data_IF_272002452353
#
_entry.id   IF_272002452353
#
_cell.length_a   1.000
_cell.length_b   1.000
_cell.length_c   1.000
_cell.angle_alpha   90.00
_cell.angle_beta   90.00
_cell.angle_gamma   90.00
#
_symmetry.space_group_name_H-M   'P 1'
#
loop_
_entity.id
_entity.type
_entity.pdbx_description
1 polymer ?
#
# COMPACT_ATOMS: atom_id res chain seq x y z
N UNK A 1 4.07 -18.29 -12.40
CA UNK A 1 4.71 -17.37 -13.16
C UNK A 1 4.86 -16.16 -12.47
N UNK A 2 5.23 -15.43 -12.06
CA UNK A 2 4.91 -13.86 -11.52
C UNK A 2 5.42 -12.94 -11.78
N UNK A 3 5.22 -11.83 -12.31
CA UNK A 3 6.30 -10.15 -12.54
C UNK A 3 6.22 -10.05 -14.37
N UNK A 4 5.41 -11.28 -15.01
CA UNK A 4 6.09 -11.36 -16.72
C UNK A 4 5.06 -10.88 -17.60
N UNK A 5 5.89 -10.14 -18.70
CA UNK A 5 4.91 -9.85 -19.65
C UNK A 5 4.86 -10.79 -20.65
N UNK A 6 3.49 -10.93 -21.10
CA UNK A 6 3.03 -11.62 -22.45
C UNK A 6 2.93 -10.67 -23.46
N UNK A 7 3.47 -10.49 -24.65
CA UNK A 7 2.52 -9.99 -25.28
C UNK A 7 2.34 -10.26 -26.75
N UNK A 8 1.18 -10.31 -27.30
CA UNK A 8 1.26 -11.27 -28.78
C UNK A 8 0.35 -10.03 -29.56
N UNK A 9 0.76 -8.82 -30.02
CA UNK A 9 -0.02 -8.15 -31.22
C UNK A 9 0.54 -8.51 -32.66
N UNK A 10 0.46 -9.91 -33.15
CA UNK A 10 0.61 -10.53 -34.55
C UNK A 10 -0.66 -10.28 -35.15
N UNK A 11 -0.83 -9.84 -36.54
CA UNK A 11 -1.83 -10.32 -37.01
C UNK A 11 -2.46 -11.80 -36.66
N UNK A 12 -3.85 -11.84 -36.84
CA UNK A 12 -4.13 -13.11 -37.10
C UNK A 12 -3.97 -13.90 -38.61
N UNK A 13 -3.73 -15.00 -38.77
CA UNK A 13 -3.34 -15.76 -40.05
C UNK A 13 -4.94 -15.94 -40.52
N UNK A 14 -5.23 -15.60 -41.62
CA UNK A 14 -6.24 -15.86 -42.46
C UNK A 14 -7.09 -16.85 -42.65
N UNK A 15 -7.15 -17.88 -41.97
CA UNK A 15 -7.76 -19.35 -42.62
C UNK A 15 -8.16 -19.88 -41.06
N UNK A 16 -7.34 -19.45 -39.33
CA UNK A 16 -7.76 -19.86 -38.77
C UNK A 16 -6.79 -19.84 -37.57
N UNK A 17 -6.06 -18.49 -37.87
CA UNK A 17 -4.67 -18.38 -36.97
C UNK A 17 -5.23 -17.39 -35.69
N UNK A 18 -4.95 -17.88 -34.31
CA UNK A 18 -5.34 -17.38 -33.24
C UNK A 18 -3.84 -16.37 -32.75
N UNK A 19 -4.28 -15.08 -33.12
CA UNK A 19 -2.92 -14.70 -31.59
C UNK A 19 -3.51 -14.53 -30.02
N UNK A 20 -2.42 -14.64 -29.66
CA UNK A 20 -2.71 -15.54 -28.22
C UNK A 20 -1.67 -14.97 -27.06
N UNK A 21 -1.39 -14.82 -26.26
CA UNK A 21 -1.03 -13.79 -25.64
C UNK A 21 -0.03 -14.86 -24.48
N UNK A 22 -1.43 -16.01 -24.23
CA UNK A 22 -0.63 -17.00 -23.48
C UNK A 22 -1.21 -17.96 -23.46
N UNK A 23 -0.61 -19.16 -24.49
CA UNK A 23 -1.06 -20.48 -25.05
C UNK A 23 -0.88 -21.75 -23.62
N UNK A 24 -1.74 -22.37 -24.23
CA UNK A 24 -1.52 -23.55 -22.68
C UNK A 24 -2.00 -25.09 -24.20
N UNK A 25 -1.14 -26.21 -23.72
CA UNK A 25 -1.58 -27.37 -24.56
C UNK A 25 -2.91 -28.10 -24.02
N UNK A 26 -2.99 -27.81 -23.00
CA UNK A 26 -3.94 -28.60 -21.84
C UNK A 26 -4.93 -27.67 -21.32
N UNK A 27 -6.29 -27.70 -20.97
CA UNK A 27 -7.15 -27.43 -20.11
C UNK A 27 -6.85 -27.76 -18.53
N UNK A 28 -6.31 -28.83 -18.23
CA UNK A 28 -6.02 -28.81 -17.08
C UNK A 28 -5.05 -27.73 -16.21
N UNK A 29 -5.04 -28.04 -15.27
CA UNK A 29 -4.01 -26.81 -14.33
C UNK A 29 -3.18 -27.28 -13.60
N UNK A 30 -2.92 -28.72 -13.97
CA UNK A 30 -2.01 -29.59 -13.13
C UNK A 30 -0.48 -29.18 -13.10
N UNK A 31 -0.11 -28.95 -13.90
CA UNK A 31 1.39 -27.70 -13.61
C UNK A 31 1.32 -26.09 -13.77
N UNK A 32 0.23 -25.40 -13.74
CA UNK A 32 0.51 -24.14 -13.41
C UNK A 32 0.36 -24.09 -12.19
N UNK A 33 1.39 -23.58 -11.11
CA UNK A 33 0.97 -23.24 -10.04
C UNK A 33 0.44 -21.94 -9.32
N UNK A 34 -0.47 -22.55 -8.78
CA UNK A 34 -1.25 -21.89 -8.17
C UNK A 34 -0.53 -20.19 -7.40
N UNK A 35 0.10 -20.34 -7.19
CA UNK A 35 1.03 -18.90 -6.82
C UNK A 35 1.37 -18.19 -8.17
N UNK A 36 0.81 -18.34 -9.22
CA UNK A 36 0.88 -17.56 -10.65
C UNK A 36 0.15 -16.24 -10.36
N UNK A 37 0.46 -15.39 -10.21
CA UNK A 37 0.25 -13.78 -10.40
C UNK A 37 0.86 -12.61 -10.54
N UNK A 38 0.53 -11.48 -10.84
CA UNK A 38 1.19 -10.28 -11.41
C UNK A 38 1.80 -10.46 -12.25
N UNK A 39 1.48 -10.70 -13.93
CA UNK A 39 1.83 -10.69 -14.88
C UNK A 39 0.89 -9.71 -15.61
N UNK A 40 1.65 -9.03 -16.93
CA UNK A 40 0.78 -8.64 -17.75
C UNK A 40 0.72 -9.60 -19.36
N UNK A 41 -0.98 -10.01 -19.44
CA UNK A 41 -0.83 -10.29 -21.08
C UNK A 41 -1.37 -9.50 -21.54
N UNK A 42 -0.97 -9.34 -22.70
CA UNK A 42 -1.72 -8.41 -23.80
C UNK A 42 -1.74 -8.61 -24.99
N UNK A 43 -2.87 -8.73 -25.78
CA UNK A 43 -3.00 -9.46 -27.20
C UNK A 43 -3.81 -8.40 -28.30
N UNK A 44 -3.75 -7.01 -27.63
CA UNK A 44 -4.42 -5.81 -28.56
C UNK A 44 -6.14 -5.85 -28.12
N UNK A 45 -6.55 -5.61 -29.66
CA UNK A 45 -7.64 -5.59 -29.63
C UNK A 45 -8.68 -6.86 -29.37
N UNK A 46 -9.26 -7.02 -28.40
CA UNK A 46 -10.13 -8.31 -28.18
C UNK A 46 -11.01 -9.05 -29.28
N UNK A 47 -11.12 -10.12 -30.06
CA UNK A 47 -11.82 -10.70 -31.09
C UNK A 47 -12.01 -11.94 -30.85
N UNK A 48 -12.61 -12.68 -31.71
CA UNK A 48 -12.72 -14.13 -31.74
C UNK A 48 -11.22 -14.79 -32.18
N UNK A 49 -10.23 -14.65 -32.22
CA UNK A 49 -8.99 -14.36 -33.09
C UNK A 49 -7.60 -14.02 -32.42
N UNK A 50 -8.04 -12.98 -31.65
CA UNK A 50 -7.26 -12.15 -30.78
C UNK A 50 -7.59 -12.23 -29.13
N UNK A 51 -6.68 -13.22 -28.71
CA UNK A 51 -6.89 -13.95 -27.45
C UNK A 51 -5.73 -13.58 -26.25
N UNK A 52 -6.40 -13.41 -24.64
CA UNK A 52 -5.22 -13.45 -23.78
C UNK A 52 -5.12 -14.60 -23.31
N UNK A 53 -6.16 -15.93 -23.70
CA UNK A 53 -5.85 -17.06 -22.97
C UNK A 53 -6.36 -18.28 -24.52
N UNK A 54 -5.67 -19.25 -24.29
CA UNK A 54 -5.91 -20.67 -25.50
C UNK A 54 -5.35 -21.33 -24.61
N UNK A 55 -5.97 -22.92 -24.62
CA UNK A 55 -5.72 -24.16 -24.25
C UNK A 55 -5.74 -25.24 -25.35
N UNK A 56 -6.79 -25.02 -26.91
CA UNK A 56 -7.12 -26.20 -27.35
C UNK A 56 -8.48 -25.95 -27.43
N UNK A 57 -9.27 -25.67 -26.48
CA UNK A 57 -10.69 -26.40 -25.78
C UNK A 57 -11.09 -24.26 -25.79
N UNK A 58 -10.52 -23.82 -24.97
CA UNK A 58 -11.21 -22.34 -24.32
C UNK A 58 -10.10 -21.54 -24.89
N UNK A 59 -11.09 -20.60 -25.39
CA UNK A 59 -10.51 -19.15 -25.82
C UNK A 59 -11.23 -17.70 -24.83
N UNK A 60 -10.77 -17.52 -24.17
CA UNK A 60 -10.24 -16.10 -23.64
C UNK A 60 -10.09 -14.80 -24.09
N UNK A 61 -10.99 -14.14 -24.66
CA UNK A 61 -10.65 -12.58 -25.17
C UNK A 61 -9.96 -11.69 -24.56
N UNK A 62 -10.46 -11.62 -22.83
CA UNK A 62 -10.56 -10.38 -22.02
C UNK A 62 -9.55 -11.03 -21.14
N UNK A 63 -9.39 -10.37 -20.57
CA UNK A 63 -8.19 -10.73 -19.23
C UNK A 63 -9.36 -11.02 -17.88
N UNK A 64 -10.41 -10.35 -17.53
CA UNK A 64 -11.24 -10.92 -16.41
C UNK A 64 -12.03 -12.14 -17.33
N UNK A 65 -11.91 -12.75 -18.52
CA UNK A 65 -12.40 -14.31 -18.65
C UNK A 65 -10.99 -15.34 -18.12
N UNK A 66 -10.09 -14.89 -18.19
CA UNK A 66 -8.74 -15.67 -17.98
C UNK A 66 -8.77 -15.80 -16.43
N UNK A 67 -8.87 -14.31 -15.94
CA UNK A 67 -8.91 -14.55 -14.51
C UNK A 67 -10.12 -15.38 -13.66
N UNK A 68 -11.27 -14.95 -14.24
CA UNK A 68 -12.36 -16.34 -13.32
C UNK A 68 -11.61 -17.80 -14.34
N UNK A 69 -11.03 -18.13 -15.13
CA UNK A 69 -10.77 -19.26 -15.66
C UNK A 69 -10.13 -19.88 -14.80
N UNK A 70 -8.33 -19.15 -14.29
CA UNK A 70 -7.92 -19.41 -13.48
C UNK A 70 -7.68 -19.59 -12.20
N UNK A 71 -8.61 -18.64 -11.87
CA UNK A 71 -8.67 -18.65 -10.49
C UNK A 71 -8.37 -19.60 -9.37
N UNK A 72 -7.53 -19.25 -7.87
CA UNK A 72 -7.08 -18.53 -7.86
C UNK A 72 -6.16 -17.55 -8.26
N UNK A 73 -5.50 -17.96 -9.22
CA UNK A 73 -3.97 -17.29 -10.15
C UNK A 73 -4.47 -15.97 -11.18
N UNK A 74 -3.72 -15.21 -11.02
CA UNK A 74 -3.89 -13.80 -11.90
C UNK A 74 -4.80 -12.94 -11.61
N UNK A 75 -5.48 -13.01 -10.48
CA UNK A 75 -6.21 -12.38 -9.76
C UNK A 75 -6.08 -10.45 -10.02
N UNK A 76 -4.48 -10.62 -9.60
CA UNK A 76 -3.62 -9.17 -9.42
C UNK A 76 -2.94 -8.74 -11.11
N UNK A 77 -3.01 -9.47 -12.09
CA UNK A 77 -2.64 -9.63 -13.48
C UNK A 77 -3.24 -8.01 -14.07
N UNK A 78 -2.63 -7.88 -14.86
CA UNK A 78 -3.18 -6.57 -16.17
C UNK A 78 -3.06 -6.99 -17.59
N UNK A 79 -3.62 -6.28 -18.33
CA UNK A 79 -3.59 -6.06 -19.58
C UNK A 79 -3.41 -5.01 -20.35
N UNK A 80 -2.26 -4.24 -20.37
CA UNK A 80 -1.87 -3.35 -20.66
C UNK A 80 -0.83 -3.25 -22.06
N UNK A 81 -0.79 -2.66 -22.90
CA UNK A 81 -0.09 -2.04 -23.95
C UNK A 81 1.46 -1.65 -23.29
N UNK A 82 2.45 -2.64 -23.81
CA UNK A 82 4.04 -1.86 -23.01
C UNK A 82 4.81 -1.58 -24.41
N UNK A 83 5.68 -0.70 -24.14
CA UNK A 83 6.83 -0.51 -25.39
C UNK A 83 8.03 -0.34 -25.27
N UNK A 84 8.61 -1.51 -25.75
CA UNK A 84 10.25 -1.84 -25.61
C UNK A 84 11.00 -0.79 -26.44
N UNK A 85 11.94 -0.79 -26.24
CA UNK A 85 13.65 -0.05 -26.89
C UNK A 85 13.63 -0.37 -28.27
N UNK A 86 13.85 -1.60 -28.79
CA UNK A 86 14.06 -2.28 -29.92
C UNK A 86 13.57 -4.23 -29.82
N UNK A 87 12.64 -4.06 -30.43
CA UNK A 87 11.75 -5.53 -30.82
C UNK A 87 12.64 -6.24 -31.95
N UNK A 88 13.25 -5.33 -32.52
CA UNK A 88 13.86 -5.75 -33.77
C UNK A 88 15.14 -6.68 -33.30
N UNK A 89 16.50 -6.11 -32.34
CA UNK A 89 17.44 -6.45 -31.95
C UNK A 89 17.13 -7.47 -30.87
N UNK A 90 16.25 -7.59 -30.38
CA UNK A 90 15.94 -8.35 -28.59
C UNK A 90 16.55 -7.24 -27.70
N UNK A 91 15.97 -5.90 -28.11
CA UNK A 91 16.38 -5.30 -26.94
C UNK A 91 14.77 -4.69 -26.10
N UNK A 92 14.26 -5.56 -25.17
CA UNK A 92 13.21 -5.67 -24.24
C UNK A 92 13.16 -4.72 -23.26
N UNK A 93 14.00 -3.38 -22.83
CA UNK A 93 13.83 -2.70 -22.18
C UNK A 93 12.82 -1.97 -22.19
N UNK A 94 11.98 -1.37 -21.15
CA UNK A 94 10.78 -0.82 -21.23
C UNK A 94 10.95 1.01 -21.42
N UNK A 95 10.22 1.22 -22.62
CA UNK A 95 10.24 2.72 -22.71
C UNK A 95 9.28 3.87 -22.76
N UNK A 96 9.16 5.02 -22.90
CA UNK A 96 8.44 5.93 -22.73
C UNK A 96 7.03 5.69 -22.05
N UNK A 97 5.82 5.64 -22.19
CA UNK A 97 4.75 5.75 -21.37
C UNK A 97 4.65 4.58 -20.42
N UNK A 98 5.62 3.00 -20.94
CA UNK A 98 5.96 1.99 -20.01
C UNK A 98 6.17 2.49 -18.83
N UNK A 99 7.34 3.27 -18.93
CA UNK A 99 8.34 4.29 -17.74
C UNK A 99 6.93 4.31 -16.69
N UNK A 100 7.04 4.03 -15.69
CA UNK A 100 6.15 4.58 -14.36
C UNK A 100 4.95 4.18 -14.98
N UNK A 101 4.29 3.33 -15.39
CA UNK A 101 2.67 2.92 -15.83
C UNK A 101 3.05 1.80 -14.60
N UNK A 102 1.65 2.79 -13.55
CA UNK A 102 1.50 1.55 -12.30
C UNK A 102 0.79 0.68 -12.58
N UNK A 103 0.16 0.25 -13.55
CA UNK A 103 -0.37 -1.46 -14.45
C UNK A 103 0.75 -2.47 -14.33
N UNK A 104 1.93 -2.04 -14.61
CA UNK A 104 3.10 -2.93 -14.57
C UNK A 104 4.22 -3.05 -13.18
N UNK A 105 3.62 -2.68 -12.14
CA UNK A 105 3.74 -3.04 -10.98
C UNK A 105 3.04 -4.52 -10.79
N UNK A 106 4.77 -4.93 -10.14
CA UNK A 106 4.63 -6.44 -10.04
C UNK A 106 4.76 -6.70 -8.33
N UNK A 107 4.68 -7.88 -7.73
CA UNK A 107 4.88 -8.17 -6.05
C UNK A 107 6.28 -8.56 -6.29
N UNK A 108 6.86 -8.47 -4.67
CA UNK A 108 8.28 -8.74 -4.69
C UNK A 108 8.36 -10.54 -4.73
N UNK A 109 9.49 -10.72 -5.23
CA UNK A 109 9.36 -12.71 -5.29
C UNK A 109 10.84 -13.17 -4.44
N UNK A 110 10.69 -13.30 -3.32
CA UNK A 110 12.00 -14.12 -2.43
C UNK A 110 12.68 -14.68 -3.29
N UNK A 111 14.40 -14.63 -3.06
CA UNK A 111 15.62 -14.72 -3.53
C UNK A 111 15.86 -14.10 -5.10
N UNK A 112 14.85 -13.49 -5.47
CA UNK A 112 15.54 -12.23 -6.86
C UNK A 112 15.20 -10.93 -6.03
N UNK A 113 16.58 -10.48 -5.96
CA UNK A 113 16.60 -9.11 -5.26
C UNK A 113 17.57 -8.05 -6.91
N UNK A 114 18.21 -8.74 -7.67
CA UNK A 114 18.47 -8.29 -9.00
C UNK A 114 17.48 -9.02 -10.38
N UNK A 115 17.83 -7.91 -11.42
CA UNK A 115 17.33 -8.04 -12.76
C UNK A 115 18.54 -9.08 -13.10
N UNK A 116 18.30 -8.93 -14.58
CA UNK A 116 18.80 -9.86 -15.63
C UNK A 116 20.35 -8.75 -15.92
N UNK A 117 20.23 -7.49 -16.08
CA UNK A 117 21.36 -7.01 -16.09
C UNK A 117 22.02 -6.38 -14.64
N UNK A 118 21.69 -7.30 -13.63
CA UNK A 118 22.42 -7.00 -12.28
C UNK A 118 21.73 -5.45 -11.45
N UNK A 119 20.69 -4.95 -11.85
CA UNK A 119 20.31 -3.90 -11.12
C UNK A 119 19.61 -4.33 -10.17
N UNK A 120 19.04 -3.72 -9.24
CA UNK A 120 18.32 -3.73 -7.98
C UNK A 120 16.96 -3.85 -8.22
N UNK A 121 16.04 -4.84 -7.58
CA UNK A 121 14.76 -5.00 -8.20
C UNK A 121 13.95 -4.09 -6.78
N UNK A 122 12.89 -3.13 -6.77
CA UNK A 122 12.34 -2.83 -6.00
C UNK A 122 12.22 -3.86 -5.18
N UNK A 123 12.06 -3.53 -4.04
CA UNK A 123 11.86 -4.70 -2.25
C UNK A 123 10.23 -4.31 -2.08
N UNK A 124 9.37 -3.90 -2.84
CA UNK A 124 7.92 -3.44 -2.68
C UNK A 124 7.37 -3.44 -3.57
N UNK A 125 7.74 -2.52 -4.78
CA UNK A 125 6.91 -2.65 -6.02
C UNK A 125 7.99 -3.24 -7.41
N UNK A 126 8.04 -4.25 -7.67
CA UNK A 126 8.93 -3.90 -8.59
C UNK A 126 8.43 -4.68 -9.90
N UNK A 127 9.32 -4.10 -10.90
CA UNK A 127 8.21 -4.10 -12.01
C UNK A 127 7.86 -5.79 -12.95
N UNK A 128 6.74 -5.78 -13.65
CA UNK A 128 6.82 -6.74 -14.17
C UNK A 128 7.78 -6.62 -15.61
N UNK A 129 8.24 -7.54 -15.86
CA UNK A 129 9.55 -7.93 -17.25
C UNK A 129 10.65 -7.74 -16.36
N UNK A 130 10.90 -7.01 -14.73
CA UNK A 130 12.11 -6.99 -14.04
C UNK A 130 12.91 -6.01 -15.20
N UNK A 131 11.77 -4.77 -15.74
CA UNK A 131 12.95 -3.54 -15.80
C UNK A 131 12.60 -2.59 -15.13
N UNK A 132 13.75 -2.26 -14.32
CA UNK A 132 13.12 -1.30 -12.80
C UNK A 132 13.61 0.34 -13.56
N UNK A 133 12.66 0.83 -13.81
CA UNK A 133 13.53 2.39 -14.47
C UNK A 133 13.66 3.31 -13.51
N UNK A 134 14.86 4.12 -12.60
CA UNK A 134 15.37 4.93 -12.36
C UNK A 134 14.01 6.10 -12.26
N UNK A 135 13.62 6.21 -13.37
CA UNK A 135 12.41 7.54 -13.52
C UNK A 135 11.38 7.19 -13.35
N UNK A 136 10.80 6.03 -12.84
CA UNK A 136 9.15 5.75 -12.09
C UNK A 136 9.77 6.04 -10.27
N UNK A 137 8.79 7.02 -10.10
CA UNK A 137 8.33 6.92 -8.71
C UNK A 137 7.32 6.46 -8.44
N UNK A 138 6.89 5.27 -7.45
CA UNK A 138 4.92 5.45 -7.15
C UNK A 138 4.87 7.45 -6.20
N UNK A 139 3.45 7.52 -6.38
CA UNK A 139 3.17 8.51 -5.55
C UNK A 139 3.75 8.26 -3.84
N UNK A 140 4.36 9.17 -3.13
CA UNK A 140 4.59 9.48 -2.33
C UNK A 140 4.82 10.24 -1.44
N UNK A 141 4.11 10.13 -0.27
CA UNK A 141 3.53 10.59 1.10
C UNK A 141 4.75 10.93 1.95
N UNK A 142 4.92 12.14 2.29
CA UNK A 142 6.13 12.43 3.16
C UNK A 142 5.43 13.19 4.13
N UNK A 143 5.49 12.56 5.73
CA UNK A 143 4.57 12.56 6.23
C UNK A 143 5.51 13.05 7.84
N UNK A 144 4.69 13.57 8.38
CA UNK A 144 5.93 14.60 9.87
C UNK A 144 4.40 14.10 10.70
N UNK A 145 4.34 13.72 11.92
CA UNK A 145 3.82 13.42 13.45
C UNK A 145 4.22 13.60 14.20
N UNK A 146 3.52 14.00 15.62
CA UNK A 146 4.35 13.72 16.77
C UNK A 146 3.32 12.65 17.60
N UNK A 147 4.04 11.90 18.77
CA UNK A 147 3.29 10.97 19.82
C UNK A 147 3.50 12.07 20.92
N UNK A 148 1.79 11.96 21.86
CA UNK A 148 1.92 12.56 22.94
C UNK A 148 2.83 12.20 24.39
N UNK A 149 3.12 11.05 24.46
CA UNK A 149 4.09 10.42 25.20
C UNK A 149 4.96 9.83 24.68
N UNK A 150 5.54 8.80 23.55
CA UNK A 150 6.06 9.12 23.34
C UNK A 150 7.48 9.31 22.39
N UNK A 151 8.28 8.72 22.96
CA UNK A 151 9.93 9.71 22.81
C UNK A 151 11.04 8.67 23.21
N UNK A 152 12.04 8.89 22.14
CA UNK A 152 12.03 9.12 20.51
C UNK A 152 10.63 8.55 20.08
N UNK A 153 10.30 9.40 19.00
CA UNK A 153 9.32 8.80 18.25
C UNK A 153 9.65 7.52 16.71
N UNK A 154 10.89 6.70 17.70
CA UNK A 154 11.10 5.36 16.52
C UNK A 154 9.81 4.29 16.58
N UNK A 155 9.06 4.34 15.95
CA UNK A 155 7.93 2.83 16.10
C UNK A 155 7.69 3.25 14.97
N UNK A 156 6.26 2.06 14.48
CA UNK A 156 5.93 1.54 13.40
C UNK A 156 4.35 2.24 13.61
N UNK A 157 3.76 3.16 12.45
CA UNK A 157 2.53 3.33 12.17
C UNK A 157 1.89 2.79 11.29
N UNK A 158 0.71 2.58 11.34
CA UNK A 158 -0.36 2.02 10.44
C UNK A 158 -0.79 3.18 9.13
N UNK A 159 -0.12 3.31 7.39
CA UNK A 159 -0.49 4.82 7.55
C UNK A 159 -1.85 3.89 5.95
N UNK A 160 -3.30 4.71 6.32
CA UNK A 160 -3.64 4.64 5.19
C UNK A 160 -4.24 5.74 4.39
N UNK A 161 -4.60 5.80 3.10
CA UNK A 161 -5.47 6.43 2.06
C UNK A 161 -6.57 6.32 2.27
N UNK A 162 -7.73 6.91 2.70
CA UNK A 162 -8.52 6.84 2.18
C UNK A 162 -9.80 7.74 0.94
N UNK A 163 -10.81 7.47 0.17
CA UNK A 163 -11.66 8.18 0.05
C UNK A 163 -12.30 9.26 0.80
N UNK A 164 -12.49 10.30 -0.17
CA UNK A 164 -13.22 11.73 0.74
C UNK A 164 -14.47 11.40 0.22
N UNK A 165 -15.30 10.57 0.29
CA UNK A 165 -16.61 10.10 0.04
C UNK A 165 -16.85 8.79 0.76
N UNK A 166 -17.91 9.89 1.22
CA UNK A 166 -18.76 7.89 2.11
C UNK A 166 -19.10 6.85 1.73
N UNK A 167 -18.38 5.56 1.82
CA UNK A 167 -17.72 5.09 2.99
C UNK A 167 -17.04 5.08 3.47
N UNK A 168 -15.92 6.27 2.80
CA UNK A 168 -14.50 6.44 2.93
C UNK A 168 -13.41 5.36 3.00
N UNK A 169 -13.74 4.35 2.42
CA UNK A 169 -13.47 3.62 1.63
C UNK A 169 -11.28 3.59 2.14
N UNK A 170 -10.87 2.74 2.50
CA UNK A 170 -9.20 2.19 2.14
C UNK A 170 -8.70 2.17 0.85
N UNK A 171 -8.76 2.96 0.43
CA UNK A 171 -7.73 2.58 -1.09
C UNK A 171 -6.68 1.76 -0.85
N UNK A 172 -5.51 2.64 0.35
CA UNK A 172 -4.25 1.45 0.13
C UNK A 172 -4.21 1.93 1.54
N UNK A 173 -3.05 0.98 2.00
CA UNK A 173 -2.79 1.31 3.44
C UNK A 173 -1.13 0.44 3.54
N UNK A 174 -0.27 0.91 4.33
CA UNK A 174 1.26 0.39 4.62
C UNK A 174 1.51 0.70 5.85
N UNK A 175 2.37 -0.11 6.70
CA UNK A 175 3.34 0.07 7.76
C UNK A 175 4.40 1.04 7.46
N UNK A 176 4.76 1.93 8.33
CA UNK A 176 5.80 2.94 8.50
C UNK A 176 6.71 2.90 9.33
N UNK A 177 8.09 3.04 9.71
CA UNK A 177 8.79 2.82 10.25
C UNK A 177 9.02 4.56 10.49
N UNK A 178 8.60 5.26 11.85
CA UNK A 178 8.98 6.98 11.92
C UNK A 178 10.30 7.14 12.51
N UNK A 179 11.13 7.80 11.68
CA UNK A 179 12.44 8.90 12.10
C UNK A 179 12.23 9.08 13.66
N UNK A 180 13.42 9.23 14.46
CA UNK A 180 13.45 9.55 15.86
C UNK A 180 13.12 11.24 16.14
N UNK A 181 12.53 11.97 14.76
CA UNK A 181 12.33 13.28 14.24
C UNK A 181 10.66 12.94 14.08
N UNK A 182 9.70 12.11 14.41
CA UNK A 182 8.10 11.87 13.49
C UNK A 182 8.57 12.12 12.20
N UNK A 183 9.33 11.55 11.54
CA UNK A 183 8.77 11.96 9.57
C UNK A 183 9.01 10.39 9.58
N UNK A 184 8.32 9.66 8.02
CA UNK A 184 8.28 8.87 7.50
C UNK A 184 7.97 8.90 5.97
N UNK A 185 8.35 8.38 4.85
CA UNK A 185 8.05 8.69 3.33
C UNK A 185 7.59 6.77 3.12
N UNK A 186 6.00 7.39 2.47
CA UNK A 186 5.31 6.05 2.17
C UNK A 186 4.69 6.01 0.82
N UNK A 187 4.45 5.16 0.68
CA UNK A 187 4.53 5.34 -1.17
C UNK A 187 3.40 4.07 -1.66
N UNK A 188 2.29 4.63 -2.55
CA UNK A 188 1.20 4.08 -2.36
C UNK A 188 1.20 3.90 -4.17
N UNK A 189 0.70 2.16 -4.24
CA UNK A 189 0.20 1.89 -5.86
C UNK A 189 -1.01 2.44 -6.41
N UNK A 190 -1.90 2.61 -5.56
CA UNK A 190 -3.09 2.87 -5.77
C UNK A 190 -3.58 4.51 -5.64
N UNK A 191 -3.14 5.18 -5.21
CA UNK A 191 -2.74 6.75 -5.50
C UNK A 191 -2.61 7.57 -6.66
N UNK A 192 -3.83 8.76 -6.79
CA UNK A 192 -3.68 9.14 -8.27
C UNK A 192 -3.57 10.54 -8.14
N UNK A 193 -2.58 11.12 -8.75
CA UNK A 193 -2.57 12.62 -8.54
C UNK A 193 -3.72 13.65 -8.86
N UNK A 194 -3.88 14.71 -8.23
CA UNK A 194 -5.17 15.23 -8.33
C UNK A 194 -6.03 14.91 -7.80
N UNK A 195 -6.51 13.55 -6.90
CA UNK A 195 -7.44 13.08 -6.28
C UNK A 195 -7.22 13.34 -4.82
N UNK A 196 -8.35 13.47 -4.41
CA UNK A 196 -8.24 13.84 -2.53
C UNK A 196 -8.56 12.99 -1.97
N UNK A 197 -7.61 12.37 -0.93
CA UNK A 197 -7.39 11.38 0.07
C UNK A 197 -7.26 11.92 1.82
N UNK A 198 -7.93 11.32 2.23
CA UNK A 198 -8.21 11.66 4.04
C UNK A 198 -6.51 10.51 3.87
N UNK A 199 -5.72 11.05 4.68
CA UNK A 199 -4.33 10.41 5.59
C UNK A 199 -5.10 9.82 7.11
N UNK A 200 -4.92 8.86 7.02
CA UNK A 200 -5.17 7.90 8.63
C UNK A 200 -3.85 8.14 9.00
N UNK A 201 -3.43 7.79 10.10
CA UNK A 201 -1.94 7.84 10.67
C UNK A 201 -3.17 6.97 12.13
N UNK A 202 -2.30 5.40 12.40
CA UNK A 202 -2.76 4.73 13.03
C UNK A 202 -1.43 3.90 14.17
N UNK A 203 -1.14 4.62 15.30
CA UNK A 203 -0.28 3.84 16.26
C UNK A 203 -0.52 2.86 16.93
N UNK A 204 0.10 1.62 17.46
CA UNK A 204 -0.69 1.14 18.36
C UNK A 204 -1.00 0.99 19.93
N UNK A 205 -1.23 2.40 20.33
CA UNK A 205 -1.43 2.91 21.63
C UNK A 205 -2.02 4.20 21.66
N UNK A 206 -2.16 4.73 20.35
CA UNK A 206 -3.13 5.98 20.10
C UNK A 206 -4.11 6.09 19.24
N UNK A 207 -4.87 7.53 19.70
CA UNK A 207 -6.00 7.34 18.22
C UNK A 207 -6.15 7.32 17.02
N UNK A 208 -6.57 6.92 16.23
CA UNK A 208 -6.62 7.07 14.78
C UNK A 208 -6.33 8.90 14.34
N UNK A 209 -5.91 9.09 14.07
CA UNK A 209 -5.61 10.59 13.55
C UNK A 209 -5.54 10.48 12.01
N UNK A 210 -6.76 11.38 11.87
CA UNK A 210 -7.22 11.46 10.24
C UNK A 210 -6.84 13.02 10.07
N UNK A 211 -6.34 13.12 8.72
CA UNK A 211 -5.91 14.28 8.26
C UNK A 211 -7.31 15.34 8.09
N UNK A 212 -7.04 16.50 7.80
CA UNK A 212 -7.82 17.82 8.38
C UNK A 212 -9.22 17.50 7.25
N UNK A 213 -10.20 18.34 7.17
CA UNK A 213 -11.58 18.44 6.27
C UNK A 213 -11.26 18.46 4.79
N UNK A 214 -11.86 17.84 3.79
CA UNK A 214 -11.53 18.00 2.60
C UNK A 214 -10.48 17.32 1.89
N UNK A 215 -9.81 16.71 2.46
CA UNK A 215 -8.44 15.62 2.08
C UNK A 215 -7.63 16.55 1.37
N UNK A 216 -6.41 15.76 1.27
CA UNK A 216 -5.00 16.00 0.82
C UNK A 216 -4.88 15.36 -0.64
N UNK A 217 -4.08 16.02 -1.87
CA UNK A 217 -3.62 15.84 -3.19
C UNK A 217 -2.27 15.40 -3.58
N UNK A 218 -2.11 14.11 -3.99
CA UNK A 218 -0.96 13.60 -4.49
C UNK A 218 -0.47 14.89 -5.65
N UNK A 219 0.53 15.91 -5.96
CA UNK A 219 0.37 16.73 -6.94
C UNK A 219 2.53 16.17 -7.04
N UNK A 220 2.19 15.60 -9.02
CA UNK A 220 3.54 15.54 -9.38
C UNK A 220 3.84 14.08 -8.74
N UNK A 221 3.22 13.04 -8.02
CA UNK A 221 3.32 12.05 -7.65
C UNK A 221 4.14 12.24 -5.98
N UNK A 222 3.98 13.78 -5.63
CA UNK A 222 4.42 13.86 -3.83
C UNK A 222 3.46 14.68 -3.15
N UNK A 223 2.76 14.22 -1.59
CA UNK A 223 2.27 15.03 -1.20
C UNK A 223 3.37 14.85 0.13
N UNK A 224 3.29 16.23 0.55
CA UNK A 224 3.80 16.53 2.05
C UNK A 224 2.57 16.75 3.23
N UNK A 225 2.77 16.28 4.07
CA UNK A 225 1.68 16.27 5.36
C UNK A 225 2.39 16.61 6.41
N UNK A 226 2.02 17.15 7.46
CA UNK A 226 3.21 17.83 8.66
C UNK A 226 1.32 18.28 9.45
N UNK A 227 1.38 17.14 10.76
CA UNK A 227 0.23 17.08 11.58
C UNK A 227 1.10 18.04 12.77
N UNK A 228 2.06 18.37 13.26
CA UNK A 228 2.63 19.28 13.92
C UNK A 228 2.48 20.50 13.94
N UNK A 229 1.58 20.96 13.20
CA UNK A 229 1.71 22.44 12.70
C UNK A 229 0.77 23.33 13.11
N UNK A 230 -0.66 22.76 13.16
CA UNK A 230 -1.93 23.48 14.05
C UNK A 230 -2.56 22.18 14.69
N UNK A 231 -3.25 22.28 15.05
CA UNK A 231 -4.41 21.60 15.53
C UNK A 231 -5.34 20.76 13.96
N UNK A 232 -5.55 22.41 13.59
CA UNK A 232 -6.32 22.34 12.12
C UNK A 232 -5.81 20.80 11.10
N UNK A 233 -5.01 20.75 11.57
CA UNK A 233 -4.17 19.55 10.23
C UNK A 233 -4.76 18.24 10.90
N UNK A 234 -5.75 17.88 12.28
CA UNK A 234 -6.19 16.79 12.30
C UNK A 234 -7.42 16.83 11.89
N UNK A 235 -8.73 16.15 11.65
CA UNK A 235 -10.08 16.08 11.54
C UNK A 235 -10.89 16.43 13.02
N UNK A 236 -11.59 17.91 12.70
CA UNK A 236 -11.91 18.34 14.39
C UNK A 236 -11.20 18.50 15.43
N UNK A 237 -10.26 19.07 15.29
CA UNK A 237 -8.64 19.61 15.78
C UNK A 237 -8.55 18.53 16.71
N UNK A 238 -8.40 17.42 16.44
CA UNK A 238 -8.04 16.30 17.38
C UNK A 238 -6.66 15.31 17.62
N UNK A 239 -6.01 16.74 18.35
CA UNK A 239 -4.50 16.68 18.83
C UNK A 239 -4.35 17.41 19.91
N UNK A 240 -3.20 17.10 20.97
CA UNK A 240 -3.02 17.46 21.84
C UNK A 240 -1.79 18.44 21.43
N UNK A 241 -1.54 19.78 22.17
CA UNK A 241 -0.21 20.67 21.94
C UNK A 241 0.99 19.92 23.10
N UNK A 242 2.12 19.49 22.55
CA UNK A 242 3.13 19.11 23.13
C UNK A 242 4.52 20.07 23.14
N UNK A 243 5.13 20.47 23.80
CA UNK A 243 6.59 21.10 23.46
C UNK A 243 6.56 21.42 22.17
N UNK A 244 5.46 22.76 22.11
CA UNK A 244 5.04 23.32 20.91
C UNK A 244 5.17 22.45 19.53
N UNK A 245 4.83 21.15 19.42
CA UNK A 245 4.31 20.19 18.35
C UNK A 245 2.55 20.12 18.61
N UNK A 246 2.13 19.78 17.57
CA UNK A 246 0.87 19.17 17.57
C UNK A 246 0.95 17.64 17.70
N UNK A 247 0.12 16.74 18.30
CA UNK A 247 0.37 15.56 18.74
C UNK A 247 -0.66 14.69 18.92
N UNK A 248 -0.60 13.58 17.91
CA UNK A 248 -2.00 12.40 18.57
C UNK A 248 -2.38 11.85 20.18
N UNK A 249 -3.25 11.99 20.71
CA UNK A 249 -2.99 11.78 21.60
C UNK A 249 -3.05 10.22 22.11
N UNK A 250 -2.74 9.64 23.12
CA UNK A 250 -2.16 8.82 23.43
C UNK A 250 -3.62 7.60 24.23
N UNK A 251 -2.81 6.23 24.70
CA UNK A 251 -4.39 5.74 25.40
C UNK A 251 -5.14 4.70 24.82
N UNK A 252 -5.14 4.82 23.47
CA UNK A 252 -6.22 3.97 23.09
C UNK A 252 -5.69 2.42 22.60
N UNK A 253 -5.85 1.65 23.98
CA UNK A 253 -4.48 0.40 23.67
C UNK A 253 -4.99 -0.52 23.08
N UNK A 254 -6.72 -0.68 23.25
CA UNK A 254 -7.84 -1.62 22.44
C UNK A 254 -7.78 -1.62 21.23
N UNK A 255 -8.16 -0.05 20.44
CA UNK A 255 -8.05 -0.11 19.11
C UNK A 255 -9.45 0.12 19.32
N UNK A 256 -10.46 0.57 20.15
CA UNK A 256 -11.79 0.88 20.32
C UNK A 256 -12.30 2.06 19.77
N UNK A 257 -11.35 2.94 19.19
CA UNK A 257 -11.86 4.08 18.64
C UNK A 257 -12.13 5.64 19.82
N UNK A 258 -11.99 5.19 21.15
CA UNK A 258 -11.99 6.57 22.31
C UNK A 258 -10.93 5.67 23.25
N UNK A 259 -10.63 6.47 24.30
CA UNK A 259 -9.68 6.47 25.12
C UNK A 259 -11.06 6.43 26.28
N UNK A 260 -10.60 5.42 27.06
CA UNK A 260 -11.70 5.31 28.32
C UNK A 260 -11.00 4.35 29.40
N UNK A 261 -12.44 3.45 30.48
CA UNK A 261 -11.90 3.10 31.42
C UNK A 261 -11.27 1.54 30.58
N UNK A 262 -12.01 1.23 29.84
CA UNK A 262 -11.75 -0.03 29.25
C UNK A 262 -9.92 -0.27 28.76
N UNK A 263 -9.51 1.04 28.27
CA UNK A 263 -7.81 1.20 28.26
C UNK A 263 -6.66 1.37 29.32
N UNK A 264 -7.52 2.11 30.48
CA UNK A 264 -7.20 2.17 31.76
C UNK A 264 -7.05 1.16 32.67
N UNK A 265 -7.90 0.12 32.14
CA UNK A 265 -8.15 -1.69 32.56
C UNK A 265 -7.02 -2.38 32.45
N UNK A 266 -7.04 -2.03 31.58
CA UNK A 266 -5.69 -3.00 30.41
C UNK A 266 -4.09 -2.19 31.03
N UNK A 267 -3.74 -0.94 31.01
CA UNK A 267 -2.81 -0.38 31.28
C UNK A 267 -2.08 -0.97 33.11
N UNK A 268 -3.26 -1.19 33.71
CA UNK A 268 -3.71 -1.03 35.22
C UNK A 268 -3.19 -2.32 35.22
N UNK A 269 -4.06 -3.21 35.12
CA UNK A 269 -3.30 -4.87 34.96
C UNK A 269 -1.82 -5.22 34.49
N UNK A 270 -1.57 -4.42 33.23
CA UNK A 270 -0.32 -4.59 32.66
C UNK A 270 1.10 -4.20 33.61
N UNK A 271 0.46 -2.88 34.42
CA UNK A 271 1.72 -2.38 34.95
C UNK A 271 1.47 -3.29 36.42
N UNK A 272 0.74 -3.81 36.95
CA UNK A 272 0.39 -4.77 38.17
C UNK A 272 1.46 -5.85 38.28
N UNK A 273 1.29 -6.27 37.01
CA UNK A 273 2.00 -7.00 36.15
C UNK A 273 3.38 -7.27 35.79
N UNK A 274 3.88 -6.13 35.76
CA UNK A 274 5.11 -5.67 35.31
C UNK A 274 5.78 -6.03 34.61
N UNK A 275 4.86 -5.95 33.50
CA UNK A 275 5.13 -5.56 31.82
C UNK A 275 6.39 -4.89 31.52
N UNK A 276 7.28 -5.66 30.82
CA UNK A 276 7.99 -4.64 29.84
C UNK A 276 9.11 -4.85 28.63
N UNK A 277 9.49 -4.14 28.10
CA UNK A 277 9.68 -4.07 26.21
C UNK A 277 8.25 -3.52 25.84
N UNK A 278 8.57 -4.51 24.45
CA UNK A 278 7.64 -3.49 23.42
C UNK A 278 5.60 -4.26 23.40
N UNK A 279 5.38 -3.05 24.66
CA UNK A 279 3.93 -3.28 24.89
C UNK A 279 3.07 -2.65 24.42
N UNK A 280 1.67 -2.73 24.28
CA UNK A 280 0.65 -1.93 23.47
C UNK A 280 0.38 -0.84 24.43
N UNK A 281 -0.01 -1.70 25.68
CA UNK A 281 0.36 -0.65 27.18
C UNK A 281 1.33 0.65 27.91
N UNK A 282 2.45 -0.04 27.10
CA UNK A 282 3.78 1.19 27.11
C UNK A 282 3.53 2.63 26.46
N UNK A 283 2.98 3.61 26.79
CA UNK A 283 2.72 4.76 25.86
C UNK A 283 3.98 5.60 26.02
N UNK A 284 4.49 5.83 27.11
CA UNK A 284 5.43 6.54 26.75
C UNK A 284 7.25 6.00 25.88
N UNK A 285 6.72 4.84 26.00
CA UNK A 285 7.89 3.77 24.69
C UNK A 285 9.10 4.01 25.65
N UNK A 286 8.76 4.10 27.31
CA UNK A 286 10.43 3.59 28.02
C UNK A 286 10.76 2.14 28.15
N UNK A 287 10.05 1.29 28.13
CA UNK A 287 9.81 -0.34 27.96
C UNK A 287 9.48 -0.59 29.17
N UNK A 288 8.83 -0.22 30.06
CA UNK A 288 8.53 0.10 31.18
C UNK A 288 6.65 -0.23 30.69
N UNK A 289 5.43 -1.02 31.54
CA UNK A 289 4.45 -0.33 31.89
C UNK A 289 3.77 0.01 33.30
N UNK A 290 3.85 1.04 33.50
CA UNK A 290 4.09 1.71 34.55
C UNK A 290 2.83 3.07 35.16
N UNK A 291 3.12 3.69 36.33
CA UNK A 291 1.56 4.69 36.74
C UNK A 291 2.00 5.80 35.44
N UNK A 292 3.27 6.29 35.22
CA UNK A 292 3.56 6.81 33.87
C UNK A 292 2.23 6.81 32.94
N UNK A 293 2.16 5.73 32.20
CA UNK A 293 1.31 5.61 31.25
C UNK A 293 0.05 5.63 31.25
N UNK A 294 -0.45 5.13 32.76
CA UNK A 294 -1.96 5.15 33.22
C UNK A 294 -1.89 6.85 33.57
N UNK A 295 -1.40 7.53 33.83
CA UNK A 295 -1.57 8.79 33.73
C UNK A 295 -1.72 9.71 32.33
N UNK A 296 -0.96 9.37 31.10
CA UNK A 296 -1.20 9.71 30.45
C UNK A 296 -2.49 9.17 29.91
N UNK A 297 -2.96 8.21 29.97
CA UNK A 297 -4.78 7.21 29.86
C UNK A 297 -5.42 8.47 29.78
N UNK A 298 -5.31 8.37 31.75
CA UNK A 298 -6.34 9.11 32.60
C UNK A 298 -6.63 10.30 31.88
N UNK A 299 -5.89 10.80 31.83
CA UNK A 299 -5.90 12.63 31.09
C UNK A 299 -6.87 12.63 29.86
N UNK A 300 -6.26 11.72 29.05
CA UNK A 300 -7.00 11.71 28.08
C UNK A 300 -8.46 11.13 28.20
N UNK A 301 -8.97 10.09 28.71
CA UNK A 301 -10.13 9.61 29.32
C UNK A 301 -10.75 10.39 29.73
N UNK A 302 -10.25 11.38 30.68
CA UNK A 302 -11.00 12.56 31.53
C UNK A 302 -11.48 13.93 30.50
N UNK A 303 -10.56 13.66 29.69
CA UNK A 303 -11.27 14.83 28.43
C UNK A 303 -12.42 14.53 27.44
N UNK A 304 -12.25 13.02 27.37
CA UNK A 304 -13.16 12.27 26.72
C UNK A 304 -12.69 11.93 24.84
N UNK A 305 -11.23 11.84 24.93
CA UNK A 305 -10.23 11.94 23.73
C UNK A 305 -11.26 10.39 23.17
N UNK A 306 -11.60 10.96 21.47
CA UNK A 306 -11.84 9.89 20.80
C UNK A 306 -11.68 10.10 19.14
N UNK A 307 -11.81 8.85 18.54
CA UNK A 307 -11.58 9.26 17.04
C UNK A 307 -12.59 10.68 16.49
N UNK A 308 -12.01 11.56 15.75
CA UNK A 308 -12.53 12.22 15.33
C UNK A 308 -12.43 12.26 13.40
N UNK A 309 -13.06 11.91 12.59
CA UNK A 309 -13.66 11.55 11.39
C UNK A 309 -14.86 12.04 10.80
N UNK A 310 -14.45 12.29 9.25
CA UNK A 310 -15.46 12.75 8.19
C UNK A 310 -17.20 12.08 8.29
#
# INVERSE_FOLDING_TARGET
MRNNIFINISTPGSTSGNTVAYRRSLANLANFSSASDYNNFYAGSPSGNTLIFFDGTNSDQTLPQYQVRVSPRESNSKSVPVTFQNTVNGDLHLIGGSIGDINLLGSPVSGYSTDFDGNLRNASFPYKGADESTAFTLPTLNLTVNLEACSPMQDTVTVSIRNTINPFTIVESHKAYLSGTGTAAVSFANAVNGTSYYIVVNHRNSIATWSKSGGEIFTAGILNYNFTTAAAQAYGNNMVLVSGKYSFYTGDVNQDEIVDAGDLSIIDNDAVAGLSGYNNSDLNCDSFVDATDLSYCDNNATIGVSVSKP
#
